data_IF_378361845970
#
_entry.id   IF_378361845970
#
_cell.length_a   1.000
_cell.length_b   1.000
_cell.length_c   1.000
_cell.angle_alpha   90.00
_cell.angle_beta   90.00
_cell.angle_gamma   90.00
#
_symmetry.space_group_name_H-M   'P 1'
#
loop_
_entity.id
_entity.type
_entity.pdbx_description
1 polymer ?
#
# COMPACT_ATOMS: atom_id res chain seq x y z
N UNK A 1 0.25 46.01 -4.41
CA UNK A 1 0.71 45.21 -2.70
C UNK A 1 -0.25 43.41 -2.81
N UNK A 2 1.34 42.85 -2.65
CA UNK A 2 2.26 42.36 -2.49
C UNK A 2 2.93 41.49 -3.35
N UNK A 3 4.18 41.21 -3.81
CA UNK A 3 4.54 40.70 -4.77
C UNK A 3 5.33 39.38 -3.70
N UNK A 4 5.08 37.94 -3.48
CA UNK A 4 5.41 36.74 -3.00
C UNK A 4 6.32 36.47 -4.44
N UNK A 5 7.60 36.39 -3.84
CA UNK A 5 8.76 35.56 -4.70
C UNK A 5 9.31 34.32 -4.06
N UNK A 6 8.57 33.50 -4.72
CA UNK A 6 9.01 32.05 -3.77
C UNK A 6 10.43 31.90 -4.71
N UNK A 7 11.54 31.76 -4.08
CA UNK A 7 12.58 31.43 -5.20
C UNK A 7 12.72 29.50 -4.54
N UNK A 8 12.80 28.84 -5.25
CA UNK A 8 12.62 27.52 -4.42
C UNK A 8 14.28 27.34 -4.82
N UNK A 9 15.29 26.71 -3.29
CA UNK A 9 16.21 26.14 -3.42
C UNK A 9 16.37 25.22 -4.25
N UNK A 10 17.21 25.27 -5.35
CA UNK A 10 17.87 23.81 -6.37
C UNK A 10 18.49 23.12 -5.52
N UNK A 11 18.12 22.05 -4.98
CA UNK A 11 18.44 20.72 -4.08
C UNK A 11 19.09 20.00 -4.64
N UNK A 12 20.76 20.56 -5.41
CA UNK A 12 21.81 19.53 -6.16
C UNK A 12 22.66 18.73 -4.99
N UNK A 13 22.53 17.74 -4.27
CA UNK A 13 23.32 16.77 -3.31
C UNK A 13 23.08 15.87 -4.04
N UNK A 14 23.75 15.32 -5.01
CA UNK A 14 24.42 13.81 -5.36
C UNK A 14 24.33 12.46 -4.50
N UNK A 15 23.26 11.75 -4.61
CA UNK A 15 22.90 10.79 -4.08
C UNK A 15 24.09 9.58 -4.58
N UNK A 16 24.87 9.31 -3.29
CA UNK A 16 25.97 8.22 -3.64
C UNK A 16 27.47 8.72 -2.78
N UNK A 17 27.66 8.40 -1.84
CA UNK A 17 29.43 8.27 -1.17
C UNK A 17 28.84 7.53 0.12
N UNK A 18 30.19 6.61 -0.14
CA UNK A 18 30.53 5.41 1.05
C UNK A 18 30.99 5.69 2.11
N UNK A 19 30.61 5.36 3.41
CA UNK A 19 31.39 4.63 4.71
C UNK A 19 32.25 5.47 5.60
N UNK A 20 31.63 5.19 6.73
CA UNK A 20 32.52 4.84 8.44
C UNK A 20 32.78 6.38 8.48
N UNK A 21 32.32 6.99 9.50
CA UNK A 21 33.31 7.07 11.10
C UNK A 21 31.78 7.16 12.28
N UNK A 22 32.13 7.02 13.45
CA UNK A 22 31.36 7.15 14.18
C UNK A 22 31.04 8.01 15.15
N UNK A 23 30.06 8.60 15.45
CA UNK A 23 29.79 9.69 17.13
C UNK A 23 29.91 11.05 16.12
N UNK A 24 29.20 11.68 16.35
CA UNK A 24 28.22 13.23 16.01
C UNK A 24 27.13 13.20 16.32
N UNK A 25 26.19 13.65 17.71
CA UNK A 25 25.05 14.02 17.90
C UNK A 25 24.59 15.25 17.07
N UNK A 26 23.83 15.22 15.77
CA UNK A 26 23.74 15.93 14.78
C UNK A 26 23.25 17.07 15.39
N UNK A 27 23.56 18.34 15.13
CA UNK A 27 22.78 19.74 15.93
C UNK A 27 21.72 20.00 15.42
N UNK A 28 21.03 19.05 13.78
CA UNK A 28 19.88 18.73 13.50
C UNK A 28 18.99 18.49 14.41
N UNK A 29 19.27 16.73 15.09
CA UNK A 29 18.24 15.73 15.92
C UNK A 29 18.29 16.72 16.98
N UNK A 30 19.11 17.60 17.82
CA UNK A 30 18.91 18.33 19.04
C UNK A 30 18.13 19.35 18.55
N UNK A 31 18.01 20.05 17.45
CA UNK A 31 16.54 21.19 17.09
C UNK A 31 15.38 19.89 16.93
N UNK A 32 15.49 19.14 16.06
CA UNK A 32 13.92 18.32 15.81
C UNK A 32 13.65 17.94 17.25
N UNK A 33 14.64 17.59 18.08
CA UNK A 33 13.73 17.48 19.23
C UNK A 33 13.15 18.67 20.02
N UNK A 34 13.85 19.09 20.06
CA UNK A 34 13.27 21.04 20.85
C UNK A 34 11.90 21.47 19.95
N UNK A 35 11.89 21.44 18.91
CA UNK A 35 10.49 21.72 18.23
C UNK A 35 9.82 20.69 18.47
N UNK A 36 9.40 19.33 18.58
CA UNK A 36 8.80 18.60 18.61
C UNK A 36 8.74 18.33 20.38
N UNK A 37 9.28 19.08 21.43
CA UNK A 37 8.95 18.96 23.03
C UNK A 37 8.11 20.67 22.59
N UNK A 38 8.32 21.43 21.80
CA UNK A 38 7.66 22.73 22.29
C UNK A 38 6.31 22.28 21.75
N UNK A 39 6.30 22.02 20.13
CA UNK A 39 4.64 21.27 19.56
C UNK A 39 4.17 20.39 20.95
N UNK A 40 4.40 19.50 21.53
CA UNK A 40 4.03 18.66 22.40
C UNK A 40 3.97 19.65 23.65
N UNK A 41 4.49 20.90 24.48
CA UNK A 41 3.48 21.61 24.99
C UNK A 41 2.64 22.20 24.44
N UNK A 42 2.84 22.58 23.75
CA UNK A 42 1.93 23.88 22.77
C UNK A 42 0.38 22.96 22.09
N UNK A 43 0.74 22.05 22.30
CA UNK A 43 -0.56 21.47 21.47
C UNK A 43 -1.00 20.10 22.36
N UNK A 44 -0.16 19.31 23.15
CA UNK A 44 -0.18 17.91 23.85
C UNK A 44 -1.94 18.24 24.39
N UNK A 45 -2.48 19.06 24.94
CA UNK A 45 -3.81 19.04 25.56
C UNK A 45 -4.86 18.70 24.27
N UNK A 46 -4.41 19.40 23.36
CA UNK A 46 -5.33 19.64 21.87
C UNK A 46 -5.77 18.00 21.40
N UNK A 47 -4.97 16.72 22.12
CA UNK A 47 -5.16 15.59 21.77
C UNK A 47 -6.44 14.93 21.80
N UNK A 48 -7.05 15.14 23.36
CA UNK A 48 -8.47 14.77 23.63
C UNK A 48 -9.12 15.39 22.91
N UNK A 49 -9.56 16.33 21.89
CA UNK A 49 -10.95 16.67 20.89
C UNK A 49 -10.11 16.28 19.76
N UNK A 50 -11.18 15.20 19.17
CA UNK A 50 -11.52 14.98 17.81
C UNK A 50 -12.10 16.10 17.40
N UNK A 51 -11.26 16.79 16.75
CA UNK A 51 -11.45 18.09 15.68
C UNK A 51 -12.97 17.65 15.21
N UNK A 52 -13.90 17.33 15.73
CA UNK A 52 -15.37 17.54 14.81
C UNK A 52 -15.47 19.19 14.17
N UNK A 53 -14.93 19.23 13.18
CA UNK A 53 -15.16 19.87 12.00
C UNK A 53 -16.91 20.05 11.55
N UNK A 54 -17.35 20.87 11.96
CA UNK A 54 -18.79 21.07 11.41
C UNK A 54 -18.81 20.87 10.27
N UNK A 55 -19.66 19.81 9.89
CA UNK A 55 -20.14 19.25 8.75
C UNK A 55 -20.01 20.78 7.93
N UNK A 56 -19.06 20.18 6.57
CA UNK A 56 -18.91 21.45 6.05
C UNK A 56 -20.21 21.73 4.43
N UNK A 57 -20.62 22.89 4.94
CA UNK A 57 -21.91 22.92 3.89
C UNK A 57 -21.57 21.80 2.79
N UNK A 58 -22.34 21.29 1.32
CA UNK A 58 -22.29 20.47 1.03
C UNK A 58 -21.97 21.57 -0.05
N UNK A 59 -20.38 21.98 -0.52
CA UNK A 59 -19.78 22.95 -1.64
C UNK A 59 -19.85 21.63 -2.66
N UNK A 60 -20.52 21.49 -3.46
CA UNK A 60 -20.32 20.38 -5.10
C UNK A 60 -18.70 20.79 -5.14
N UNK A 61 -18.37 19.83 -4.70
CA UNK A 61 -16.98 19.42 -4.91
C UNK A 61 -16.54 18.61 -5.90
N UNK A 62 -15.67 18.87 -7.06
CA UNK A 62 -15.17 17.86 -8.00
C UNK A 62 -16.24 18.90 -9.50
N UNK A 63 -16.54 18.08 -10.60
CA UNK A 63 -16.93 18.51 -11.79
C UNK A 63 -17.95 19.00 -11.62
N UNK A 64 -18.40 20.40 -12.02
CA UNK A 64 -20.26 20.69 -12.15
C UNK A 64 -20.68 19.70 -12.96
N UNK A 65 -21.98 19.14 -12.86
CA UNK A 65 -22.67 18.46 -13.10
C UNK A 65 -24.10 19.16 -14.26
N UNK A 66 -24.75 20.56 -13.31
CA UNK A 66 -25.86 21.05 -14.00
C UNK A 66 -25.31 22.81 -13.78
N UNK A 67 -25.50 23.48 -14.33
CA UNK A 67 -25.67 25.07 -14.21
C UNK A 67 -26.58 25.46 -13.33
N UNK A 68 -26.44 26.47 -12.61
CA UNK A 68 -27.60 27.04 -11.69
C UNK A 68 -29.03 27.23 -13.00
N UNK A 69 -28.99 27.51 -14.23
CA UNK A 69 -30.04 28.05 -14.98
C UNK A 69 -30.74 26.26 -15.19
N UNK A 70 -30.17 25.02 -14.72
CA UNK A 70 -30.48 24.36 -15.51
C UNK A 70 -29.89 23.30 -16.52
N UNK A 71 -29.16 24.13 -17.22
CA UNK A 71 -28.34 24.01 -18.22
C UNK A 71 -27.15 23.15 -18.22
N UNK A 72 -26.32 22.33 -19.18
CA UNK A 72 -24.79 21.48 -19.05
C UNK A 72 -24.11 22.78 -19.04
N UNK A 73 -22.85 22.34 -17.88
CA UNK A 73 -22.07 22.97 -18.18
C UNK A 73 -21.51 22.88 -19.51
N UNK A 74 -20.58 23.99 -19.79
CA UNK A 74 -19.50 24.06 -21.08
C UNK A 74 -18.21 24.09 -20.55
N UNK A 75 -17.05 23.39 -21.25
CA UNK A 75 -15.27 23.86 -21.24
C UNK A 75 -15.01 24.73 -22.05
N UNK A 76 -14.41 26.19 -21.53
CA UNK A 76 -14.00 27.56 -22.42
C UNK A 76 -12.59 27.40 -22.20
N UNK A 77 -11.69 27.85 -22.99
CA UNK A 77 -10.44 28.59 -22.44
C UNK A 77 -9.91 29.57 -22.64
N UNK A 78 -9.72 29.89 -21.49
CA UNK A 78 -9.05 31.23 -20.84
C UNK A 78 -8.21 32.11 -21.96
N UNK A 79 -8.20 33.28 -22.62
CA UNK A 79 -7.48 33.81 -23.11
C UNK A 79 -6.99 35.00 -22.36
N UNK A 80 -6.94 35.25 -21.03
CA UNK A 80 -6.82 36.34 -20.67
C UNK A 80 -5.43 36.39 -20.21
N UNK A 81 -4.43 37.60 -20.27
CA UNK A 81 -3.12 37.46 -20.27
C UNK A 81 -2.67 36.94 -18.64
N UNK A 82 -3.42 36.64 -17.66
CA UNK A 82 -3.29 35.77 -16.66
C UNK A 82 -3.32 34.57 -16.83
N UNK A 83 -4.00 33.85 -17.73
CA UNK A 83 -4.41 32.57 -17.54
C UNK A 83 -4.66 32.32 -18.56
N UNK A 84 -3.89 32.13 -19.28
CA UNK A 84 -3.19 31.63 -21.43
C UNK A 84 -3.60 30.51 -21.23
N UNK A 85 -4.50 29.64 -22.14
CA UNK A 85 -4.77 28.45 -22.75
C UNK A 85 -5.58 27.92 -21.58
N UNK A 86 -5.52 28.34 -19.90
CA UNK A 86 -6.57 27.59 -18.87
C UNK A 86 -7.56 27.10 -19.60
N UNK A 87 -8.42 26.33 -18.72
CA UNK A 87 -9.45 25.93 -19.79
C UNK A 87 -10.47 25.88 -17.90
N UNK A 88 -11.89 26.42 -17.91
CA UNK A 88 -12.66 26.38 -17.61
C UNK A 88 -13.88 26.11 -17.66
N UNK A 89 -15.09 25.63 -16.22
CA UNK A 89 -16.33 25.32 -16.89
C UNK A 89 -17.34 26.79 -16.89
N UNK A 90 -18.01 26.83 -17.77
CA UNK A 90 -19.26 28.22 -17.76
C UNK A 90 -20.60 27.93 -18.39
N UNK A 91 -21.25 28.28 -18.58
CA UNK A 91 -22.70 28.01 -18.81
C UNK A 91 -22.90 29.40 -20.46
N UNK A 92 -23.60 28.45 -21.44
CA UNK A 92 -24.10 28.97 -22.63
C UNK A 92 -25.03 30.26 -22.39
N UNK A 93 -25.41 30.73 -21.17
CA UNK A 93 -26.61 31.71 -21.37
C UNK A 93 -25.63 32.53 -20.01
N UNK A 94 -24.64 32.74 -19.70
CA UNK A 94 -23.63 33.55 -18.69
C UNK A 94 -23.33 34.76 -19.01
N UNK A 95 -23.72 35.25 -20.31
CA UNK A 95 -24.28 36.99 -20.80
C UNK A 95 -25.93 37.37 -20.41
N UNK A 96 -26.57 36.53 -19.74
CA UNK A 96 -28.07 36.98 -19.46
C UNK A 96 -27.99 37.54 -17.77
N UNK A 97 -27.23 37.64 -17.13
CA UNK A 97 -26.94 38.70 -15.99
C UNK A 97 -27.73 38.16 -14.74
N UNK A 98 -27.87 36.79 -14.81
CA UNK A 98 -27.87 35.89 -13.72
C UNK A 98 -26.61 35.33 -13.14
N UNK A 99 -26.86 34.46 -12.57
CA UNK A 99 -25.75 33.59 -11.71
C UNK A 99 -25.43 32.78 -12.49
N UNK A 100 -24.02 32.33 -12.87
CA UNK A 100 -23.87 30.72 -13.84
C UNK A 100 -22.73 30.05 -13.35
N UNK A 101 -22.70 28.94 -13.61
CA UNK A 101 -21.26 28.16 -13.21
C UNK A 101 -20.06 28.81 -13.59
N UNK A 102 -19.40 29.09 -12.71
CA UNK A 102 -17.94 29.24 -13.02
C UNK A 102 -16.79 28.26 -12.31
N UNK A 103 -15.78 27.42 -13.24
CA UNK A 103 -14.81 27.11 -12.31
C UNK A 103 -13.75 26.46 -12.73
N UNK A 104 -12.80 26.39 -12.50
CA UNK A 104 -11.28 26.28 -12.91
C UNK A 104 -11.51 24.62 -13.19
N UNK A 105 -10.91 24.43 -14.97
CA UNK A 105 -11.16 22.94 -14.74
C UNK A 105 -9.81 22.18 -13.86
N UNK A 106 -8.86 22.64 -13.74
CA UNK A 106 -8.01 21.90 -13.02
C UNK A 106 -8.33 21.74 -11.50
N UNK A 107 -8.54 22.94 -10.73
CA UNK A 107 -9.09 22.91 -9.39
C UNK A 107 -10.33 21.65 -9.56
N UNK A 108 -11.66 21.71 -10.16
CA UNK A 108 -12.43 20.77 -10.49
C UNK A 108 -11.64 19.54 -10.66
N UNK A 109 -10.26 19.34 -11.22
CA UNK A 109 -9.92 17.61 -11.16
C UNK A 109 -9.42 17.54 -10.49
N UNK A 110 -8.29 18.47 -9.70
CA UNK A 110 -7.97 18.27 -8.23
C UNK A 110 -9.24 18.10 -6.68
N UNK A 111 -10.21 18.78 -6.88
CA UNK A 111 -11.19 18.02 -6.12
C UNK A 111 -11.99 16.94 -6.60
N UNK A 112 -11.69 16.29 -7.42
CA UNK A 112 -12.38 14.99 -8.08
C UNK A 112 -11.22 13.85 -7.48
N UNK A 113 -10.09 14.18 -7.70
CA UNK A 113 -8.48 13.45 -7.69
C UNK A 113 -8.90 13.42 -5.59
N UNK A 114 -8.70 13.96 -5.15
CA UNK A 114 -9.22 14.36 -3.70
C UNK A 114 -10.10 13.20 -2.63
N UNK A 115 -11.39 13.34 -3.72
CA UNK A 115 -12.32 12.93 -3.38
C UNK A 115 -12.16 11.45 -3.44
N UNK A 116 -11.18 10.79 -4.61
CA UNK A 116 -10.92 9.53 -4.71
C UNK A 116 -9.77 8.74 -4.09
N UNK A 117 -9.14 9.92 -3.48
CA UNK A 117 -7.89 9.62 -2.73
C UNK A 117 -7.92 8.78 -1.63
N UNK A 118 -9.38 8.80 -0.89
CA UNK A 118 -9.84 8.08 0.00
C UNK A 118 -10.11 6.63 0.01
N UNK A 119 -10.17 6.85 -1.23
CA UNK A 119 -10.39 4.77 -1.77
C UNK A 119 -9.06 3.90 -1.97
N UNK A 120 -8.22 4.98 -2.46
CA UNK A 120 -6.96 4.16 -2.46
C UNK A 120 -6.10 3.44 -1.49
N UNK A 121 -6.45 4.24 0.18
CA UNK A 121 -5.56 3.65 0.94
C UNK A 121 -5.65 2.82 1.86
N UNK A 122 -7.31 2.81 1.52
CA UNK A 122 -8.34 1.66 2.01
C UNK A 122 -8.07 0.21 1.63
N UNK A 123 -7.49 0.28 0.06
CA UNK A 123 -7.89 -0.61 -0.57
C UNK A 123 -6.26 -1.02 -0.64
N UNK A 124 -5.51 -0.71 -0.23
CA UNK A 124 -4.10 -0.59 -0.29
C UNK A 124 -3.80 -1.64 1.32
N UNK A 125 -4.66 -1.02 2.07
CA UNK A 125 -4.80 -1.85 3.57
C UNK A 125 -5.19 -2.80 3.34
N UNK A 126 -6.43 -3.36 3.09
CA UNK A 126 -7.22 -4.54 2.56
C UNK A 126 -6.05 -5.40 1.60
N UNK A 127 -5.83 -5.15 1.04
CA UNK A 127 -5.21 -6.66 0.22
C UNK A 127 -3.67 -6.67 0.86
N UNK A 128 -3.14 -5.78 1.59
CA UNK A 128 -1.73 -6.47 2.73
C UNK A 128 -2.46 -7.10 3.46
N UNK A 129 -3.64 -6.89 4.15
CA UNK A 129 -4.05 -7.86 4.93
C UNK A 129 -4.42 -9.25 4.34
N UNK A 130 -5.50 -9.35 3.60
CA UNK A 130 -5.75 -10.18 3.04
C UNK A 130 -4.52 -11.24 2.67
N UNK A 131 -3.45 -10.47 1.95
CA UNK A 131 -2.26 -11.03 1.18
C UNK A 131 -1.02 -11.87 2.75
N UNK A 132 -1.52 -11.09 4.19
CA UNK A 132 -0.64 -11.48 5.22
C UNK A 132 -1.55 -13.27 5.66
N UNK A 133 -3.14 -12.90 5.81
CA UNK A 133 -4.05 -13.54 6.34
C UNK A 133 -3.51 -15.08 5.20
N UNK A 134 -3.39 -14.54 3.68
CA UNK A 134 -3.48 -15.51 2.68
C UNK A 134 -1.83 -16.74 3.13
N UNK A 135 -0.77 -15.82 3.32
CA UNK A 135 0.23 -16.43 3.63
C UNK A 135 0.49 -17.26 5.02
N UNK A 136 0.01 -16.99 5.92
CA UNK A 136 -0.13 -17.66 6.88
C UNK A 136 -1.38 -18.91 7.04
N UNK A 137 -2.15 -19.13 6.08
CA UNK A 137 -3.06 -20.08 5.51
C UNK A 137 -1.90 -21.20 4.88
N UNK A 138 -1.06 -20.44 3.70
CA UNK A 138 -0.64 -21.60 3.05
C UNK A 138 0.82 -22.11 3.88
N UNK A 139 1.19 -21.45 4.66
CA UNK A 139 2.35 -21.78 5.54
C UNK A 139 1.99 -22.64 6.26
N UNK A 140 0.41 -23.17 6.84
CA UNK A 140 0.24 -23.79 7.57
C UNK A 140 -0.19 -25.25 6.81
N UNK A 141 -0.77 -25.15 6.14
CA UNK A 141 -0.83 -26.32 5.13
C UNK A 141 0.32 -26.55 4.09
N UNK A 142 1.46 -26.02 4.06
CA UNK A 142 2.80 -26.50 3.88
C UNK A 142 3.15 -27.34 5.39
N UNK A 143 3.20 -26.90 5.91
CA UNK A 143 3.67 -27.60 7.69
C UNK A 143 3.04 -29.32 7.58
N UNK A 144 1.86 -28.80 7.43
CA UNK A 144 1.20 -30.17 7.39
C UNK A 144 1.84 -31.31 6.43
N UNK A 145 1.78 -30.49 5.31
CA UNK A 145 2.08 -31.42 4.33
C UNK A 145 3.81 -31.67 4.10
N UNK A 146 4.62 -31.62 4.87
CA UNK A 146 6.08 -31.47 4.96
C UNK A 146 6.08 -32.75 6.19
N UNK A 147 4.69 -32.75 7.40
CA UNK A 147 4.83 -33.63 8.27
C UNK A 147 4.47 -34.80 7.55
N UNK A 148 3.07 -34.88 7.04
CA UNK A 148 3.06 -35.90 6.11
C UNK A 148 3.75 -36.94 5.07
N UNK A 149 4.58 -36.27 4.49
CA UNK A 149 6.21 -36.29 3.76
C UNK A 149 7.03 -37.05 4.46
N UNK A 150 6.95 -36.11 5.56
CA UNK A 150 8.02 -37.08 6.80
C UNK A 150 7.55 -38.47 7.14
N UNK A 151 6.05 -38.53 7.51
CA UNK A 151 5.89 -39.77 8.45
C UNK A 151 5.66 -40.42 7.31
N UNK A 152 5.29 -40.52 5.97
CA UNK A 152 5.32 -41.52 4.74
C UNK A 152 6.98 -42.03 4.20
N UNK A 153 7.80 -41.14 4.57
CA UNK A 153 8.97 -41.27 4.39
C UNK A 153 9.78 -42.68 5.34
N UNK A 154 9.13 -42.52 6.65
CA UNK A 154 9.49 -43.03 7.59
C UNK A 154 8.72 -44.38 7.68
N UNK A 155 7.39 -44.57 6.93
CA UNK A 155 6.89 -45.49 6.93
C UNK A 155 7.19 -46.47 5.71
N UNK A 156 7.71 -45.83 4.35
CA UNK A 156 8.64 -46.56 3.73
C UNK A 156 9.55 -47.22 3.78
N UNK A 157 10.59 -46.79 4.55
CA UNK A 157 11.48 -46.71 5.25
C UNK A 157 11.82 -48.12 5.86
N UNK A 158 10.71 -48.04 6.80
CA UNK A 158 10.28 -49.58 7.90
C UNK A 158 9.80 -50.10 6.78
N UNK A 159 9.00 -49.83 5.75
CA UNK A 159 8.60 -51.12 5.43
C UNK A 159 9.94 -51.93 4.08
N UNK A 160 10.54 -51.00 3.93
CA UNK A 160 11.68 -51.36 2.86
C UNK A 160 12.66 -52.35 3.75
N UNK A 161 13.28 -52.11 4.92
CA UNK A 161 14.10 -52.38 5.83
C UNK A 161 13.47 -54.10 6.73
N UNK A 162 11.85 -53.81 6.94
CA UNK A 162 11.25 -55.07 7.60
C UNK A 162 11.19 -56.47 6.56
N UNK A 163 11.10 -55.66 4.84
CA UNK A 163 11.05 -57.04 3.61
C UNK A 163 12.50 -56.87 3.39
N UNK A 164 13.29 -56.83 3.52
CA UNK A 164 15.20 -56.91 3.22
C UNK A 164 15.10 -57.96 4.40
N UNK A 165 15.08 -58.11 5.53
CA UNK A 165 15.37 -58.82 6.76
C UNK A 165 14.35 -60.12 6.34
N UNK A 166 13.20 -59.73 5.81
CA UNK A 166 12.29 -61.19 5.68
C UNK A 166 13.27 -62.15 4.24
N UNK A 167 13.47 -61.53 3.27
CA UNK A 167 14.31 -61.65 2.19
C UNK A 167 15.66 -62.88 2.32
N UNK A 168 16.30 -62.11 3.96
CA UNK A 168 17.36 -62.71 3.66
C UNK A 168 17.34 -64.00 4.92
N UNK A 169 16.17 -63.88 6.08
CA UNK A 169 15.63 -65.02 6.40
C UNK A 169 15.02 -66.23 5.61
N UNK A 170 14.41 -65.65 4.30
CA UNK A 170 13.68 -66.83 3.18
C UNK A 170 14.93 -67.05 2.35
N UNK A 171 15.68 -66.73 2.31
CA UNK A 171 17.21 -67.35 1.23
C UNK A 171 17.92 -67.94 2.21
N UNK A 172 18.52 -67.90 3.51
CA UNK A 172 18.49 -68.36 4.42
C UNK A 172 17.92 -70.15 4.69
N UNK A 173 16.85 -69.72 5.08
CA UNK A 173 15.89 -71.10 4.99
C UNK A 173 16.23 -72.24 3.71
N UNK A 174 15.88 -71.23 2.78
CA UNK A 174 15.83 -72.44 1.46
C UNK A 174 17.58 -73.20 1.02
N UNK A 175 18.73 -72.26 1.44
CA UNK A 175 20.18 -72.66 1.81
C UNK A 175 20.04 -74.37 2.44
N UNK A 176 19.56 -74.28 3.67
CA UNK A 176 19.71 -74.93 4.54
C UNK A 176 18.69 -76.55 4.52
N UNK A 177 16.95 -75.82 3.93
CA UNK A 177 16.63 -76.90 3.28
C UNK A 177 17.18 -77.68 1.95
N UNK A 178 18.72 -76.95 0.91
CA UNK A 178 18.93 -77.80 0.06
C UNK A 178 19.91 -78.35 0.72
N UNK A 179 20.94 -78.02 1.44
CA UNK A 179 21.67 -79.01 2.32
C UNK A 179 21.44 -79.98 3.02
N UNK A 180 20.11 -80.05 3.57
CA UNK A 180 19.80 -81.28 4.33
C UNK A 180 19.47 -82.34 3.38
N UNK A 181 19.11 -82.19 2.10
CA UNK A 181 18.45 -82.74 1.01
C UNK A 181 19.69 -83.32 0.17
N UNK A 182 20.97 -82.44 0.24
CA UNK A 182 22.19 -82.94 -0.57
C UNK A 182 23.07 -84.26 0.76
N UNK A 183 22.69 -84.00 2.14
CA UNK A 183 23.33 -84.79 3.00
C UNK A 183 23.17 -86.03 2.94
N UNK A 184 21.52 -86.70 2.56
CA UNK A 184 20.39 -87.47 2.61
C UNK A 184 20.62 -88.66 1.72
#
# INVERSE_FOLDING_TARGET
MGRYSYSQPSDSSEYGGEISEPYEYSETEDLIRRDQEELSLKYGDMAQYPQQYPPQPEVEFGFPQVCYCGGAPKIATSYTRLDPRRRYYTCEHVDDGECHVWKWWDVAVKEEMRARDKHILQLEEKVDNLNLMSDYETDEKLLRLEQLVCDLAKKKSSFINGFEVFIGVMLIVLVLLGLVIVLK
#
